data_IF_507254015707
#
_entry.id   IF_507254015707
#
_cell.length_a   1.000
_cell.length_b   1.000
_cell.length_c   1.000
_cell.angle_alpha   90.00
_cell.angle_beta   90.00
_cell.angle_gamma   90.00
#
_symmetry.space_group_name_H-M   'P 1'
#
loop_
_entity.id
_entity.type
_entity.pdbx_description
1 polymer ?
#
# COMPACT_ATOMS: atom_id res chain seq x y z
N UNK A 1 19.00 16.98 22.56
CA UNK A 1 17.58 16.96 22.82
C UNK A 1 17.34 16.13 22.23
N UNK A 2 16.40 15.14 22.97
CA UNK A 2 15.49 13.97 22.83
C UNK A 2 14.17 14.10 21.95
N UNK A 3 14.32 14.21 20.69
CA UNK A 3 12.87 14.93 19.95
C UNK A 3 12.56 14.09 18.78
N UNK A 4 11.83 13.90 18.43
CA UNK A 4 11.22 13.36 17.21
C UNK A 4 12.03 13.57 16.14
N UNK A 5 12.21 14.89 15.29
CA UNK A 5 13.32 15.68 14.83
C UNK A 5 14.58 14.56 14.94
N UNK A 6 14.90 14.73 16.10
CA UNK A 6 16.44 14.28 15.82
C UNK A 6 16.50 13.04 16.02
N UNK A 7 15.44 12.19 15.98
CA UNK A 7 15.30 10.66 15.81
C UNK A 7 15.33 10.35 13.83
N UNK A 8 14.56 10.98 13.31
CA UNK A 8 14.37 11.51 12.18
C UNK A 8 15.78 11.79 11.73
N UNK A 9 16.37 12.66 11.86
CA UNK A 9 17.84 13.21 11.69
C UNK A 9 18.16 11.97 11.60
N UNK A 10 18.69 10.99 12.66
CA UNK A 10 19.17 10.00 12.53
C UNK A 10 19.12 8.71 12.40
N UNK A 11 17.52 8.60 11.76
CA UNK A 11 17.15 7.85 10.50
C UNK A 11 17.68 8.10 9.27
N UNK A 12 17.87 9.75 8.82
CA UNK A 12 18.54 10.12 7.51
C UNK A 12 19.66 9.71 7.01
N UNK A 13 20.33 9.79 8.12
CA UNK A 13 21.84 9.46 8.31
C UNK A 13 22.13 8.12 7.58
N UNK A 14 21.09 7.10 8.46
CA UNK A 14 21.11 5.14 7.86
C UNK A 14 20.25 5.43 6.80
N UNK A 15 19.76 6.26 6.53
CA UNK A 15 18.87 6.02 5.26
C UNK A 15 19.92 5.50 4.11
N UNK A 16 19.10 4.46 3.16
CA UNK A 16 19.92 3.49 2.29
C UNK A 16 19.29 3.71 0.79
N UNK A 17 17.52 3.64 1.54
CA UNK A 17 16.64 3.77 -0.01
C UNK A 17 15.64 4.23 -0.02
N UNK A 18 15.36 5.30 1.08
CA UNK A 18 14.14 6.43 1.14
C UNK A 18 15.06 7.50 0.17
N UNK A 19 13.56 7.74 -1.38
CA UNK A 19 14.14 8.83 -2.38
C UNK A 19 15.10 10.45 -1.47
N UNK A 20 14.11 10.56 -0.39
CA UNK A 20 14.08 11.74 0.12
C UNK A 20 13.82 11.79 1.97
N UNK A 21 14.20 12.92 2.80
CA UNK A 21 13.63 13.26 3.68
C UNK A 21 12.03 13.67 3.97
N UNK A 22 11.16 13.67 3.14
CA UNK A 22 9.92 13.60 3.21
C UNK A 22 9.39 12.14 3.19
N UNK A 23 9.87 11.54 2.04
CA UNK A 23 9.29 10.09 1.95
C UNK A 23 9.78 9.46 3.06
N UNK A 24 10.68 9.54 3.78
CA UNK A 24 11.21 8.52 4.75
C UNK A 24 10.45 9.03 6.25
N UNK A 25 10.03 10.51 6.06
CA UNK A 25 9.24 10.93 7.63
C UNK A 25 7.34 10.45 7.09
N UNK A 26 7.15 10.35 6.25
CA UNK A 26 6.06 9.60 6.08
C UNK A 26 5.63 8.19 6.24
N UNK A 27 6.82 7.51 5.78
CA UNK A 27 7.03 6.38 6.13
C UNK A 27 6.67 5.69 7.63
N UNK A 28 7.89 6.72 8.21
CA UNK A 28 7.79 6.87 9.90
C UNK A 28 6.66 7.15 10.37
N UNK A 29 5.66 7.93 10.33
CA UNK A 29 4.68 9.03 10.90
C UNK A 29 3.58 7.68 10.26
N UNK A 30 3.22 6.83 9.40
CA UNK A 30 2.48 5.94 9.16
C UNK A 30 2.52 4.42 9.87
N UNK A 31 3.62 4.32 10.17
CA UNK A 31 3.97 3.17 11.21
C UNK A 31 3.99 3.34 12.38
N UNK A 32 4.03 5.15 13.11
CA UNK A 32 3.61 5.50 14.37
C UNK A 32 1.88 5.48 13.96
N UNK A 33 0.99 6.06 13.17
CA UNK A 33 -0.10 6.53 13.49
C UNK A 33 -1.06 5.66 12.72
N UNK A 34 -0.38 4.70 11.68
CA UNK A 34 -1.84 3.78 10.81
C UNK A 34 -1.85 4.91 9.67
N UNK A 35 -1.91 6.04 9.57
CA UNK A 35 -2.45 7.21 8.68
C UNK A 35 -1.02 7.81 7.71
N UNK A 36 -1.46 8.07 6.71
CA UNK A 36 -0.93 8.20 5.21
C UNK A 36 -1.03 9.77 5.00
N UNK A 37 0.21 10.70 5.76
CA UNK A 37 0.42 12.05 6.08
C UNK A 37 0.67 12.57 4.50
N UNK A 38 0.07 14.02 4.28
CA UNK A 38 0.51 14.37 2.92
C UNK A 38 1.99 14.69 3.06
N UNK A 39 2.86 15.33 2.01
CA UNK A 39 4.10 15.77 1.52
C UNK A 39 4.46 16.77 2.78
N UNK A 40 3.46 17.97 2.68
CA UNK A 40 3.63 19.20 3.39
C UNK A 40 3.77 18.72 5.17
N UNK A 41 3.33 18.09 5.13
CA UNK A 41 2.81 17.48 6.99
C UNK A 41 4.08 17.15 7.38
N UNK A 42 4.55 15.60 6.54
CA UNK A 42 5.36 15.23 6.65
C UNK A 42 7.21 15.97 6.63
N UNK A 43 7.32 17.06 5.91
CA UNK A 43 8.27 18.13 6.14
C UNK A 43 8.40 19.22 6.83
N UNK A 44 7.26 19.18 7.22
CA UNK A 44 7.15 20.59 8.51
C UNK A 44 7.20 19.29 9.90
N UNK A 45 6.98 18.17 9.92
CA UNK A 45 7.50 17.34 10.92
C UNK A 45 9.32 17.28 11.03
N UNK A 46 9.84 16.58 10.26
CA UNK A 46 10.99 16.37 9.47
C UNK A 46 11.93 17.49 9.97
N UNK A 47 11.36 18.92 9.83
CA UNK A 47 12.38 20.39 10.09
C UNK A 47 11.74 20.50 11.45
N UNK A 48 10.57 20.04 12.58
CA UNK A 48 10.68 19.84 13.89
C UNK A 48 9.25 21.02 13.53
N UNK A 49 8.95 21.46 13.17
CA UNK A 49 7.59 22.66 12.89
C UNK A 49 7.16 22.00 13.68
N UNK A 50 6.24 22.78 14.74
CA UNK A 50 5.24 22.40 15.90
C UNK A 50 5.42 21.19 16.86
N UNK A 51 6.99 20.75 16.49
CA UNK A 51 7.55 19.94 17.47
C UNK A 51 7.05 18.74 17.52
N UNK A 52 6.20 17.92 16.30
CA UNK A 52 5.26 16.56 16.80
C UNK A 52 3.73 17.03 17.29
N UNK A 53 3.11 17.52 17.70
CA UNK A 53 2.35 18.34 18.46
C UNK A 53 1.04 17.56 18.38
N UNK A 54 0.59 17.56 16.87
CA UNK A 54 -0.87 16.79 16.41
C UNK A 54 -0.25 15.42 16.19
N UNK A 55 0.40 14.88 15.69
CA UNK A 55 0.86 13.32 15.44
C UNK A 55 1.08 13.03 17.38
N UNK A 56 1.62 13.45 17.99
CA UNK A 56 1.45 13.09 20.16
C UNK A 56 -0.38 13.03 20.24
N UNK A 57 -0.98 14.09 19.76
CA UNK A 57 -2.14 13.97 20.06
C UNK A 57 -3.04 12.64 19.01
N UNK A 58 -2.83 12.30 17.86
CA UNK A 58 -3.55 11.49 17.42
C UNK A 58 -2.89 10.03 17.74
N UNK A 59 -1.94 9.71 18.26
CA UNK A 59 -1.26 8.93 19.01
C UNK A 59 -1.98 8.66 20.19
N UNK A 60 -2.38 9.71 21.33
CA UNK A 60 -3.21 9.63 22.07
C UNK A 60 -4.60 9.02 22.19
N UNK A 61 -4.82 9.27 21.01
CA UNK A 61 -6.32 9.18 20.71
C UNK A 61 -6.20 7.73 20.22
N UNK A 62 -5.16 6.70 19.52
CA UNK A 62 -5.08 5.73 19.09
C UNK A 62 -4.80 4.41 20.31
N UNK A 63 -4.16 5.56 21.42
CA UNK A 63 -3.82 4.11 22.95
C UNK A 63 -4.79 4.78 23.34
N UNK A 64 -5.75 5.52 23.57
CA UNK A 64 -7.36 5.55 24.20
C UNK A 64 -8.25 4.57 23.92
N UNK A 65 -8.12 4.16 22.33
CA UNK A 65 -9.06 3.33 21.75
C UNK A 65 -8.33 2.29 21.97
N UNK A 66 -7.27 1.20 21.58
CA UNK A 66 -6.78 0.40 21.82
C UNK A 66 -5.85 -0.40 22.69
N UNK A 67 -5.17 0.71 23.90
CA UNK A 67 -4.44 0.51 24.82
C UNK A 67 -3.16 0.73 24.03
N UNK A 68 -2.56 1.09 25.60
CA UNK A 68 -0.86 2.10 25.25
C UNK A 68 0.09 -0.08 24.50
N UNK A 69 -0.44 -0.98 25.23
CA UNK A 69 0.08 -2.21 24.82
C UNK A 69 0.27 -2.87 23.31
N UNK A 70 -1.10 -2.52 23.23
CA UNK A 70 -1.74 -2.64 21.58
C UNK A 70 -0.78 -1.72 20.83
N UNK A 71 -0.92 -0.44 21.08
CA UNK A 71 -0.46 0.86 20.26
C UNK A 71 0.98 0.41 20.22
N UNK A 72 1.69 0.13 21.22
CA UNK A 72 3.25 0.25 20.73
C UNK A 72 3.34 -1.74 20.28
N UNK A 73 3.03 -2.41 20.28
CA UNK A 73 3.07 -3.60 19.65
C UNK A 73 2.40 -3.13 18.20
N UNK A 74 2.04 -2.79 17.81
CA UNK A 74 1.14 -2.63 16.31
C UNK A 74 2.32 -1.28 16.00
N UNK A 75 2.91 -0.62 16.31
CA UNK A 75 4.37 0.77 16.23
C UNK A 75 5.52 -0.26 15.84
N UNK A 76 5.73 -1.24 16.54
CA UNK A 76 6.92 -1.97 16.39
C UNK A 76 6.93 -2.97 14.98
N UNK A 77 5.93 -3.51 15.29
CA UNK A 77 5.98 -4.41 14.06
C UNK A 77 5.16 -3.61 12.38
N UNK A 78 4.91 -2.56 12.43
CA UNK A 78 5.16 -1.59 11.66
C UNK A 78 6.10 -1.35 10.95
N UNK A 79 7.09 -0.40 12.14
CA UNK A 79 8.30 -0.10 11.59
C UNK A 79 9.42 -1.50 11.92
N UNK A 80 9.20 -2.79 11.62
CA UNK A 80 9.50 -3.81 11.44
C UNK A 80 9.62 -4.00 9.72
N UNK A 81 8.14 -3.94 9.24
CA UNK A 81 8.24 -4.20 8.12
C UNK A 81 8.44 -2.69 7.15
N UNK A 82 8.41 -1.83 7.77
CA UNK A 82 9.13 -0.99 6.88
C UNK A 82 10.80 -0.92 6.47
N UNK A 83 11.67 -1.34 7.58
CA UNK A 83 13.00 -1.95 7.51
C UNK A 83 13.22 -2.97 7.16
N UNK A 84 12.38 -3.87 6.92
CA UNK A 84 12.95 -5.19 6.64
C UNK A 84 12.30 -5.39 5.41
N UNK A 85 11.46 -4.65 4.93
CA UNK A 85 11.18 -4.65 2.95
C UNK A 85 12.64 -4.35 1.89
N UNK A 86 12.75 -3.20 2.35
CA UNK A 86 13.75 -2.47 1.72
C UNK A 86 15.17 -2.43 2.17
N UNK A 87 15.46 -3.08 3.68
CA UNK A 87 16.71 -2.44 4.10
C UNK A 87 16.80 -1.10 4.21
N UNK A 88 15.71 -0.58 4.39
CA UNK A 88 15.66 1.13 4.14
C UNK A 88 16.84 2.21 5.20
N UNK A 89 17.60 1.50 6.28
CA UNK A 89 18.25 1.59 7.08
C UNK A 89 19.40 0.91 7.89
N UNK A 90 19.82 0.82 8.39
CA UNK A 90 20.97 0.20 9.51
C UNK A 90 20.21 0.21 10.63
N UNK A 91 19.14 -1.52 11.24
CA UNK A 91 19.01 -0.85 12.65
C UNK A 91 19.79 -1.11 13.94
N UNK A 92 21.00 -2.00 13.53
CA UNK A 92 22.25 -1.94 14.45
C UNK A 92 22.47 -0.61 15.20
N UNK A 93 23.16 0.13 14.05
CA UNK A 93 23.40 1.41 14.02
C UNK A 93 22.84 2.55 14.24
N UNK A 94 21.29 2.20 13.94
CA UNK A 94 20.17 3.00 14.38
C UNK A 94 19.57 3.18 16.02
N UNK A 95 20.19 2.03 16.46
CA UNK A 95 19.85 1.30 18.51
C UNK A 95 20.64 2.28 18.96
N UNK A 96 22.50 2.18 18.03
CA UNK A 96 23.22 2.98 19.32
C UNK A 96 23.29 4.00 18.71
N UNK A 97 23.05 4.82 17.94
CA UNK A 97 23.01 6.66 17.49
C UNK A 97 21.75 6.85 18.60
N UNK A 98 20.79 6.20 18.83
CA UNK A 98 19.28 6.76 19.42
C UNK A 98 19.66 6.69 21.01
N UNK A 99 20.45 5.61 21.25
CA UNK A 99 21.01 5.59 22.55
C UNK A 99 22.57 6.66 23.17
N UNK A 100 22.63 6.74 22.01
CA UNK A 100 23.86 7.83 21.82
C UNK A 100 22.91 9.14 22.85
N UNK A 101 21.98 9.17 21.84
CA UNK A 101 21.10 10.55 21.86
C UNK A 101 20.47 10.66 23.54
N UNK A 102 19.80 9.28 24.05
CA UNK A 102 19.24 9.54 24.79
C UNK A 102 20.05 9.54 26.21
N UNK A 103 21.71 8.92 26.20
CA UNK A 103 22.25 9.54 27.51
C UNK A 103 22.56 11.14 27.51
N UNK A 104 22.73 12.29 26.41
CA UNK A 104 23.43 12.82 25.93
C UNK A 104 22.03 14.62 25.99
N UNK A 105 20.71 13.81 26.60
CA UNK A 105 19.84 14.31 26.52
C UNK A 105 19.50 14.74 27.80
N UNK A 106 19.40 16.36 27.91
CA UNK A 106 18.83 16.98 29.21
C UNK A 106 17.28 17.15 29.35
N UNK A 107 16.61 16.86 28.14
CA UNK A 107 14.70 16.91 28.38
C UNK A 107 14.29 15.77 28.95
N UNK A 108 14.34 14.89 28.79
CA UNK A 108 14.30 13.08 29.55
C UNK A 108 13.98 13.59 31.23
N UNK A 109 12.71 12.84 31.36
CA UNK A 109 12.69 13.13 33.04
C UNK A 109 13.41 11.76 33.25
N UNK A 110 13.89 11.21 34.89
CA UNK A 110 14.44 10.78 35.48
C UNK A 110 13.60 9.10 35.02
N UNK A 111 12.55 9.21 34.97
CA UNK A 111 11.88 8.06 35.02
C UNK A 111 12.00 7.28 33.09
N UNK A 112 11.61 8.31 32.28
CA UNK A 112 11.82 8.07 30.98
C UNK A 112 13.19 7.67 31.16
N UNK A 113 14.38 7.95 31.14
CA UNK A 113 15.64 8.32 31.09
C UNK A 113 16.04 6.68 31.12
N UNK A 114 15.45 6.53 33.12
CA UNK A 114 15.92 5.11 32.93
C UNK A 114 15.09 3.79 32.27
N UNK A 115 14.01 4.25 31.83
CA UNK A 115 12.77 3.44 31.31
C UNK A 115 13.51 2.99 29.81
N UNK A 116 13.94 3.92 28.94
CA UNK A 116 14.55 3.26 27.75
C UNK A 116 15.69 3.14 28.19
N UNK A 117 16.73 3.73 28.66
CA UNK A 117 17.86 3.01 29.27
C UNK A 117 17.73 1.07 29.43
N UNK A 118 16.51 1.00 30.35
CA UNK A 118 16.58 -0.58 29.94
C UNK A 118 15.94 -1.40 29.02
N UNK A 119 14.96 -0.67 28.35
CA UNK A 119 14.46 -1.18 27.20
C UNK A 119 15.57 -1.43 26.07
N UNK A 120 16.75 -0.69 25.94
CA UNK A 120 17.67 -0.27 25.57
C UNK A 120 18.11 -2.23 25.44
N UNK A 121 19.23 -2.06 26.63
CA UNK A 121 19.83 -3.23 27.18
C UNK A 121 18.63 -4.75 27.00
N UNK A 122 17.31 -4.71 27.02
CA UNK A 122 16.48 -5.88 26.92
C UNK A 122 16.16 -6.16 25.40
N UNK A 123 16.36 -4.74 24.87
CA UNK A 123 15.73 -5.49 23.51
C UNK A 123 16.83 -5.23 21.91
N UNK A 124 17.93 -4.53 22.73
CA UNK A 124 18.41 -4.20 21.14
C UNK A 124 18.94 -5.44 20.12
N UNK A 125 19.07 -6.92 20.94
CA UNK A 125 19.75 -8.21 20.20
C UNK A 125 18.00 -8.48 19.67
N UNK A 126 16.80 -8.50 20.38
CA UNK A 126 16.28 -9.68 20.26
C UNK A 126 15.12 -8.93 19.62
N UNK A 127 14.50 -7.75 20.29
CA UNK A 127 13.55 -6.87 19.53
C UNK A 127 13.95 -5.14 19.66
N UNK A 128 14.69 -4.93 18.78
CA UNK A 128 15.21 -3.99 18.17
C UNK A 128 14.31 -2.45 17.71
N UNK A 129 13.32 -3.67 17.48
CA UNK A 129 11.86 -2.34 16.76
C UNK A 129 11.22 -1.90 17.89
N UNK A 130 11.12 -3.02 19.02
CA UNK A 130 10.59 -2.36 20.57
C UNK A 130 11.18 -1.17 21.02
N UNK A 131 12.58 -1.08 20.88
CA UNK A 131 12.90 0.00 21.34
C UNK A 131 13.21 0.85 20.86
N UNK A 132 13.23 1.10 19.10
CA UNK A 132 12.69 2.34 18.33
C UNK A 132 10.96 2.64 18.64
N UNK A 133 10.50 2.30 18.68
CA UNK A 133 8.74 1.98 18.82
C UNK A 133 8.71 3.03 20.12
N UNK A 134 9.25 2.56 20.69
CA UNK A 134 9.50 3.27 22.47
C UNK A 134 9.90 4.82 22.33
N UNK A 135 11.14 4.89 21.63
CA UNK A 135 11.99 6.13 21.47
C UNK A 135 11.29 6.98 20.83
N UNK A 136 10.41 6.29 19.90
CA UNK A 136 9.61 7.77 18.71
C UNK A 136 8.84 8.19 19.77
N UNK A 137 7.87 6.99 20.39
CA UNK A 137 6.53 7.53 21.39
C UNK A 137 7.29 8.43 22.64
N UNK A 138 8.22 8.07 22.96
CA UNK A 138 8.74 8.91 24.46
C UNK A 138 9.62 10.19 23.84
N UNK A 139 9.65 10.44 22.57
CA UNK A 139 10.19 11.40 21.66
C UNK A 139 9.31 12.68 21.50
N UNK A 140 7.83 12.45 21.45
CA UNK A 140 6.79 13.05 21.84
C UNK A 140 6.40 13.47 22.90
N UNK A 141 6.28 12.34 23.80
CA UNK A 141 5.71 12.66 25.34
C UNK A 141 6.40 13.58 26.07
N UNK A 142 8.10 13.71 25.67
CA UNK A 142 8.56 14.07 26.32
C UNK A 142 8.53 15.61 26.13
N UNK A 143 8.15 15.86 25.39
CA UNK A 143 7.49 17.25 24.49
C UNK A 143 6.19 17.85 24.67
N UNK A 144 5.61 17.15 24.88
CA UNK A 144 3.99 17.35 25.16
C UNK A 144 2.82 16.81 26.11
N UNK A 145 3.69 16.25 26.67
CA UNK A 145 3.50 15.69 28.25
C UNK A 145 4.19 15.17 29.20
N UNK A 146 4.96 16.88 29.88
CA UNK A 146 5.84 16.18 30.82
C UNK A 146 5.98 15.68 32.36
N UNK A 147 4.63 15.55 32.73
CA UNK A 147 3.94 14.85 33.83
C UNK A 147 4.14 13.23 33.27
N UNK A 148 3.87 12.63 32.41
CA UNK A 148 4.13 11.05 31.59
C UNK A 148 5.19 10.36 32.70
N UNK A 149 5.04 9.42 32.92
CA UNK A 149 6.09 8.15 33.34
C UNK A 149 6.16 7.50 32.18
N UNK A 150 7.65 6.24 32.46
CA UNK A 150 7.37 5.43 31.74
C UNK A 150 6.66 3.82 31.80
N UNK A 151 5.50 3.98 30.67
CA UNK A 151 5.00 2.43 31.30
C UNK A 151 5.57 1.64 30.33
N UNK A 152 6.46 0.73 30.92
CA UNK A 152 6.87 -1.09 30.77
C UNK A 152 5.74 -1.64 30.21
N UNK A 153 6.46 -1.56 28.59
CA UNK A 153 5.76 -2.54 27.43
C UNK A 153 5.86 -4.11 28.33
N UNK A 154 5.01 -4.67 28.60
CA UNK A 154 4.85 -6.06 29.27
C UNK A 154 4.34 -6.96 28.19
N UNK A 155 5.04 -6.30 26.48
CA UNK A 155 4.84 -7.34 25.72
C UNK A 155 5.18 -8.54 26.00
N UNK A 156 4.61 -9.69 25.92
CA UNK A 156 4.90 -10.99 25.45
C UNK A 156 5.92 -11.49 24.44
N UNK A 157 6.74 -12.22 24.44
CA UNK A 157 7.10 -12.23 23.11
C UNK A 157 5.98 -12.49 22.39
N UNK A 158 6.70 -11.70 21.38
CA UNK A 158 5.21 -12.25 19.86
C UNK A 158 5.95 -13.06 19.29
N UNK A 159 5.54 -14.53 20.32
CA UNK A 159 5.59 -15.96 19.23
C UNK A 159 5.56 -15.45 17.92
N UNK A 160 6.56 -15.28 17.09
CA UNK A 160 6.88 -15.12 15.82
C UNK A 160 5.54 -15.69 15.27
N UNK A 161 4.56 -14.46 14.65
CA UNK A 161 3.02 -15.03 14.39
C UNK A 161 3.09 -16.12 13.53
N UNK A 162 2.30 -17.21 13.98
CA UNK A 162 2.35 -18.56 13.30
C UNK A 162 1.77 -18.22 12.10
N UNK A 163 2.61 -18.56 10.98
CA UNK A 163 2.57 -18.45 9.56
C UNK A 163 0.99 -18.62 9.48
N UNK A 164 0.42 -17.50 8.60
CA UNK A 164 -0.93 -17.80 7.55
C UNK A 164 -2.21 -17.09 8.90
N UNK A 165 -2.31 -16.52 9.71
CA UNK A 165 -3.55 -16.60 10.22
C UNK A 165 -4.60 -15.84 9.25
N UNK A 166 -4.15 -14.46 8.86
CA UNK A 166 -5.03 -13.69 7.94
C UNK A 166 -5.45 -14.10 6.60
N UNK A 167 -5.04 -14.79 6.19
CA UNK A 167 -5.53 -15.41 4.24
C UNK A 167 -6.24 -16.92 4.87
N UNK A 168 -6.28 -17.21 6.31
CA UNK A 168 -7.61 -18.09 6.52
C UNK A 168 -7.67 -19.55 5.95
N UNK A 169 -6.57 -20.05 5.43
CA UNK A 169 -6.09 -21.44 4.62
C UNK A 169 -6.07 -21.02 3.23
N UNK A 170 -6.56 -19.78 2.58
CA UNK A 170 -6.48 -19.74 1.00
C UNK A 170 -5.06 -19.62 0.63
N UNK A 171 -4.13 -19.74 0.87
CA UNK A 171 -2.61 -20.01 1.00
C UNK A 171 -1.84 -21.43 1.12
N UNK A 172 -2.41 -22.24 1.65
CA UNK A 172 -1.78 -23.58 2.09
C UNK A 172 -1.86 -24.67 1.42
N UNK A 173 -2.49 -24.87 -0.01
CA UNK A 173 -2.27 -25.48 -1.23
C UNK A 173 -0.97 -25.37 -1.89
N UNK A 174 -1.00 -23.79 -1.72
CA UNK A 174 0.73 -23.32 -2.64
C UNK A 174 1.58 -23.10 -1.83
N UNK A 175 1.62 -23.17 -0.18
CA UNK A 175 2.66 -23.74 0.64
C UNK A 175 3.03 -25.16 0.50
N UNK A 176 2.25 -25.68 -0.10
CA UNK A 176 2.30 -27.25 -0.17
C UNK A 176 3.32 -27.78 -1.73
N UNK A 177 2.60 -27.29 -2.93
CA UNK A 177 3.43 -28.14 -3.69
C UNK A 177 4.21 -26.39 -4.50
N UNK A 178 4.52 -25.21 -4.17
CA UNK A 178 5.22 -24.15 -5.09
C UNK A 178 6.86 -24.01 -4.56
N UNK A 179 7.38 -23.81 -5.89
CA UNK A 179 8.66 -22.78 -5.60
C UNK A 179 8.58 -21.56 -5.50
N UNK A 180 7.99 -20.92 -4.58
CA UNK A 180 7.67 -19.43 -4.27
C UNK A 180 8.44 -18.89 -3.81
N UNK A 181 8.67 -17.97 -4.73
CA UNK A 181 10.32 -16.92 -3.92
C UNK A 181 10.14 -16.70 -2.66
N UNK A 182 10.99 -16.63 -1.76
CA UNK A 182 11.25 -15.92 -0.38
C UNK A 182 10.23 -14.78 -0.50
N UNK A 183 10.56 -13.50 -1.43
CA UNK A 183 9.76 -12.00 -1.22
C UNK A 183 8.30 -12.18 -1.40
N UNK A 184 8.02 -13.47 -2.21
CA UNK A 184 6.27 -13.41 -1.90
C UNK A 184 5.84 -13.63 -0.73
N UNK A 185 6.28 -14.64 0.42
CA UNK A 185 6.34 -14.96 1.28
C UNK A 185 6.05 -13.94 2.79
N UNK A 186 7.27 -13.22 2.10
CA UNK A 186 7.49 -12.12 3.30
C UNK A 186 6.82 -10.92 2.98
N UNK A 187 6.08 -10.69 1.75
CA UNK A 187 4.74 -9.64 1.52
C UNK A 187 3.94 -10.35 2.36
N UNK A 188 3.19 -11.95 1.53
CA UNK A 188 2.11 -12.27 2.08
C UNK A 188 1.68 -12.32 3.87
N UNK A 189 2.52 -12.86 4.51
CA UNK A 189 2.65 -13.10 5.84
C UNK A 189 2.62 -11.76 6.43
N UNK A 190 2.80 -10.35 6.18
CA UNK A 190 3.00 -9.46 6.91
C UNK A 190 1.40 -8.72 6.22
N UNK A 191 0.33 -9.34 5.91
CA UNK A 191 -0.71 -8.23 5.63
C UNK A 191 -1.81 -8.96 6.69
N UNK A 192 -2.32 -7.47 6.73
CA UNK A 192 -3.59 -7.73 7.42
C UNK A 192 -5.12 -7.99 7.00
N UNK A 193 -5.92 -8.35 7.69
CA UNK A 193 -7.09 -8.23 7.23
C UNK A 193 -7.83 -7.60 6.39
N UNK A 194 -7.40 -6.09 6.85
CA UNK A 194 -7.78 -4.95 5.75
C UNK A 194 -6.86 -4.58 4.49
N UNK A 195 -5.98 -5.33 5.02
CA UNK A 195 -4.67 -5.27 3.50
C UNK A 195 -5.22 -6.25 2.59
N UNK A 196 -5.53 -7.44 3.26
CA UNK A 196 -5.99 -8.66 2.03
C UNK A 196 -7.31 -8.18 1.57
N UNK A 197 -8.12 -7.85 2.39
CA UNK A 197 -9.59 -7.15 2.05
C UNK A 197 -9.71 -6.26 0.93
N UNK A 198 -8.58 -5.45 0.88
CA UNK A 198 -8.19 -4.50 -0.10
C UNK A 198 -7.82 -4.92 -1.25
N UNK A 199 -7.13 -5.95 -1.11
CA UNK A 199 -5.57 -6.45 -2.44
C UNK A 199 -7.28 -7.28 -3.29
N UNK A 200 -8.41 -7.86 -2.61
CA UNK A 200 -8.91 -8.89 -2.78
C UNK A 200 -10.35 -8.25 -3.52
N UNK A 201 -10.94 -7.04 -3.01
CA UNK A 201 -11.47 -5.91 -3.90
C UNK A 201 -11.00 -5.31 -4.95
N UNK A 202 -9.91 -5.20 -5.05
CA UNK A 202 -9.01 -4.85 -6.11
C UNK A 202 -8.92 -5.83 -7.07
N UNK A 203 -8.39 -6.87 -6.70
CA UNK A 203 -8.54 -8.07 -7.63
C UNK A 203 -9.88 -8.34 -8.55
N UNK A 204 -10.90 -8.00 -8.03
CA UNK A 204 -11.96 -7.82 -8.74
C UNK A 204 -12.17 -6.85 -9.74
N UNK A 205 -11.33 -5.65 -10.08
CA UNK A 205 -11.78 -4.81 -10.61
C UNK A 205 -10.58 -4.47 -11.49
N UNK A 206 -9.85 -5.74 -11.62
CA UNK A 206 -8.00 -5.79 -12.65
C UNK A 206 -9.19 -6.06 -14.87
N UNK A 207 -8.75 -5.43 -15.47
CA UNK A 207 -8.83 -6.15 -16.68
C UNK A 207 -7.77 -6.91 -17.27
N UNK A 208 -8.33 -7.61 -18.25
CA UNK A 208 -7.15 -8.33 -19.15
C UNK A 208 -7.07 -7.80 -20.58
N UNK A 209 -5.49 -7.61 -20.53
CA UNK A 209 -5.22 -7.03 -22.11
C UNK A 209 -5.50 -8.02 -23.04
N UNK A 210 -4.92 -7.83 -24.00
CA UNK A 210 -4.71 -8.90 -25.40
C UNK A 210 -3.17 -9.79 -25.13
N UNK A 211 -2.40 -9.22 -24.28
CA UNK A 211 -1.27 -9.67 -24.02
C UNK A 211 -1.53 -11.00 -22.78
N UNK A 212 -2.67 -11.03 -22.68
CA UNK A 212 -3.00 -11.47 -21.22
C UNK A 212 -2.75 -11.96 -19.63
N UNK A 213 -2.09 -10.30 -19.80
CA UNK A 213 -1.66 -9.87 -18.80
C UNK A 213 -2.95 -9.62 -17.90
N UNK A 214 -2.71 -9.02 -16.59
CA UNK A 214 -4.09 -8.48 -15.40
C UNK A 214 -3.13 -6.96 -15.36
N UNK A 215 -3.97 -6.10 -15.35
CA UNK A 215 -3.72 -4.72 -15.17
C UNK A 215 -5.08 -3.96 -14.74
N UNK A 216 -4.79 -3.02 -13.46
CA UNK A 216 -5.78 -1.84 -13.12
C UNK A 216 -5.92 -1.22 -14.13
N UNK A 217 -7.35 -0.30 -14.50
CA UNK A 217 -7.21 0.56 -15.07
C UNK A 217 -7.20 2.05 -13.98
N UNK A 218 -6.05 2.83 -14.66
CA UNK A 218 -5.59 3.81 -13.63
C UNK A 218 -6.92 4.88 -13.61
N UNK A 219 -7.47 5.62 -12.96
CA UNK A 219 -8.06 6.61 -12.53
C UNK A 219 -7.77 7.94 -13.26
N UNK A 220 -8.16 8.48 -13.91
CA UNK A 220 -7.38 9.52 -14.07
C UNK A 220 -8.16 10.94 -14.02
N UNK A 221 -9.74 10.74 -14.71
CA UNK A 221 -10.67 11.47 -14.26
C UNK A 221 -11.32 11.48 -13.08
N UNK A 222 -12.33 13.03 -12.86
CA UNK A 222 -13.42 12.72 -11.50
C UNK A 222 -14.14 11.17 -11.73
N UNK A 223 -14.92 11.03 -12.74
CA UNK A 223 -15.94 10.21 -13.22
C UNK A 223 -15.39 8.81 -12.86
N UNK A 224 -13.79 8.72 -12.96
CA UNK A 224 -13.24 7.28 -13.14
C UNK A 224 -12.68 7.41 -11.36
N UNK A 225 -12.02 7.93 -10.85
CA UNK A 225 -12.13 8.25 -9.08
C UNK A 225 -13.26 7.56 -8.74
N UNK A 226 -14.50 8.26 -9.14
CA UNK A 226 -15.77 7.66 -8.28
C UNK A 226 -16.43 6.78 -9.17
N UNK A 227 -15.82 6.08 -9.94
CA UNK A 227 -16.09 5.19 -10.50
C UNK A 227 -15.83 3.60 -8.97
N UNK A 228 -14.36 3.84 -8.79
CA UNK A 228 -13.30 2.87 -8.02
C UNK A 228 -13.85 3.51 -6.64
N UNK A 229 -14.80 4.44 -6.13
CA UNK A 229 -15.11 4.98 -4.72
C UNK A 229 -16.35 4.05 -4.56
N UNK A 230 -17.09 3.91 -5.86
CA UNK A 230 -18.40 3.08 -5.75
C UNK A 230 -18.18 1.76 -5.35
N UNK A 231 -17.38 0.83 -5.87
CA UNK A 231 -16.43 -0.15 -5.39
C UNK A 231 -15.44 -0.16 -4.13
N UNK A 232 -15.29 0.73 -3.40
CA UNK A 232 -14.52 1.08 -1.75
C UNK A 232 -13.00 1.18 -2.17
N UNK A 233 -12.66 1.52 -3.11
CA UNK A 233 -11.39 2.26 -3.65
C UNK A 233 -11.30 3.40 -3.44
N UNK A 234 -10.43 3.91 -3.01
CA UNK A 234 -9.86 5.42 -3.34
C UNK A 234 -8.51 5.30 -3.20
N UNK A 235 -8.01 6.57 -3.27
CA UNK A 235 -6.25 6.57 -3.27
C UNK A 235 -5.48 6.13 -2.37
N UNK A 236 -6.31 6.22 -0.85
CA UNK A 236 -5.52 5.24 0.06
C UNK A 236 -5.47 3.98 -0.36
N UNK A 237 -6.79 2.65 -0.82
CA UNK A 237 -6.40 1.52 -0.91
C UNK A 237 -5.60 1.51 -2.18
N UNK A 238 -5.36 2.16 -3.15
CA UNK A 238 -4.10 2.09 -4.00
C UNK A 238 -2.81 2.55 -3.57
N UNK A 239 -2.73 3.58 -2.48
CA UNK A 239 -1.28 3.73 -2.43
C UNK A 239 -1.11 2.26 -1.56
N UNK A 240 -1.99 1.83 -0.06
CA UNK A 240 -1.60 0.88 0.60
C UNK A 240 -1.05 -0.74 -0.27
N UNK A 241 -1.73 -0.59 -1.84
CA UNK A 241 -1.42 -1.89 -2.72
C UNK A 241 0.21 -1.69 -2.81
N UNK A 242 0.42 -0.44 -3.47
CA UNK A 242 2.31 -0.26 -4.15
C UNK A 242 2.88 0.06 -2.48
N UNK A 243 2.53 0.20 -1.63
CA UNK A 243 3.25 -0.10 -0.25
C UNK A 243 3.31 -1.13 0.20
N UNK A 244 2.49 -2.21 -0.05
CA UNK A 244 2.60 -3.59 -0.17
C UNK A 244 3.25 -4.38 -1.43
N UNK A 245 3.93 -3.80 -2.48
CA UNK A 245 4.40 -3.56 -3.45
C UNK A 245 3.79 -5.03 -4.67
N UNK A 246 2.52 -5.20 -4.41
CA UNK A 246 1.83 -5.89 -5.36
C UNK A 246 1.74 -4.99 -6.29
N UNK A 247 1.17 -3.84 -6.59
CA UNK A 247 1.32 -2.67 -7.69
C UNK A 247 2.15 -1.73 -7.95
N UNK A 248 2.22 -1.34 -9.13
CA UNK A 248 3.19 0.00 -9.51
C UNK A 248 1.92 1.51 -9.84
N UNK A 249 2.10 1.91 -9.06
CA UNK A 249 1.62 3.42 -9.34
C UNK A 249 2.64 4.44 -9.92
N UNK A 250 3.59 4.35 -9.47
CA UNK A 250 4.37 5.68 -9.48
C UNK A 250 4.86 5.49 -11.35
N UNK A 251 5.06 4.26 -11.88
CA UNK A 251 4.71 3.91 -13.38
C UNK A 251 3.41 3.55 -13.96
N UNK A 252 2.99 4.72 -14.15
CA UNK A 252 1.56 4.63 -15.10
C UNK A 252 2.41 4.35 -16.20
N UNK A 253 1.53 3.38 -17.02
CA UNK A 253 1.82 2.89 -18.02
C UNK A 253 0.24 3.44 -19.41
N UNK A 254 1.00 3.87 -19.85
CA UNK A 254 0.41 4.84 -21.42
C UNK A 254 -0.08 3.38 -22.39
N UNK A 255 -1.20 3.17 -22.32
CA UNK A 255 -1.32 2.05 -23.09
C UNK A 255 -1.95 2.46 -24.56
N UNK A 256 -1.08 2.94 -25.38
CA UNK A 256 -1.55 2.96 -26.65
C UNK A 256 -2.25 1.72 -27.53
N UNK A 257 -3.25 2.27 -28.06
CA UNK A 257 -4.40 1.51 -28.78
C UNK A 257 -4.75 1.49 -30.10
N UNK A 258 -4.48 1.28 -31.08
CA UNK A 258 -4.43 1.31 -32.53
C UNK A 258 -5.93 1.18 -32.86
N UNK A 259 -7.21 2.24 -32.95
CA UNK A 259 -8.10 1.83 -33.49
C UNK A 259 -7.79 1.84 -35.27
N UNK A 260 -8.58 0.78 -35.82
CA UNK A 260 -8.11 0.21 -36.83
C UNK A 260 -9.83 -0.01 -36.91
N UNK A 261 -9.70 -0.81 -38.61
CA UNK A 261 -11.34 -2.24 -38.64
C UNK A 261 -11.35 -2.93 -37.72
N UNK A 262 -9.99 -3.59 -37.70
CA UNK A 262 -10.47 -4.62 -36.50
C UNK A 262 -10.33 -4.80 -35.20
N UNK A 263 -11.37 -5.01 -34.60
CA UNK A 263 -11.73 -4.61 -33.08
C UNK A 263 -10.75 -4.94 -32.26
N UNK A 264 -10.32 -3.62 -31.46
CA UNK A 264 -9.18 -3.42 -30.36
C UNK A 264 -10.19 -3.70 -29.12
N UNK A 265 -8.88 -4.29 -28.50
CA UNK A 265 -10.45 -3.66 -26.57
C UNK A 265 -9.19 -4.55 -25.54
N UNK A 266 -10.06 -4.62 -24.62
CA UNK A 266 -9.57 -5.52 -23.28
C UNK A 266 -10.91 -6.50 -23.14
N UNK A 267 -10.59 -7.44 -21.84
CA UNK A 267 -11.64 -8.12 -20.88
C UNK A 267 -11.49 -8.31 -19.77
N UNK A 268 -12.57 -8.45 -19.31
CA UNK A 268 -12.68 -9.46 -17.65
C UNK A 268 -12.80 -10.52 -18.37
N UNK A 269 -12.96 -11.92 -16.71
CA UNK A 269 -12.97 -12.83 -17.29
C UNK A 269 -14.51 -13.67 -18.33
N UNK A 270 -15.96 -12.53 -18.18
CA UNK A 270 -17.23 -13.26 -18.61
C UNK A 270 -17.23 -11.52 -20.42
N UNK A 271 -16.60 -10.69 -20.03
CA UNK A 271 -17.47 -9.33 -20.86
C UNK A 271 -16.14 -8.89 -21.62
N UNK A 272 -16.27 -8.85 -23.07
CA UNK A 272 -15.25 -8.05 -23.76
C UNK A 272 -15.61 -6.78 -23.82
N UNK A 273 -14.83 -6.17 -23.97
CA UNK A 273 -15.24 -4.03 -24.22
C UNK A 273 -14.35 -4.40 -25.27
N UNK A 274 -15.34 -4.27 -26.58
CA UNK A 274 -14.34 -4.01 -28.03
C UNK A 274 -14.19 -2.48 -29.07
N UNK A 275 -13.54 -2.39 -29.47
CA UNK A 275 -13.99 -1.33 -30.44
C UNK A 275 -13.06 -0.83 -31.70
N UNK A 276 -13.77 -0.22 -32.86
CA UNK A 276 -13.29 -0.03 -34.03
C UNK A 276 -13.60 0.80 -34.92
N UNK A 277 -13.22 1.58 -35.96
CA UNK A 277 -13.48 2.60 -36.56
C UNK A 277 -13.60 1.89 -38.55
N UNK A 278 -14.78 2.37 -38.86
CA UNK A 278 -14.62 2.23 -40.48
C UNK A 278 -13.89 3.95 -40.99
N UNK A 279 -13.58 4.67 -40.36
CA UNK A 279 -12.74 5.70 -41.01
C UNK A 279 -11.13 5.56 -40.61
N UNK A 280 -10.53 6.94 -41.02
CA UNK A 280 -8.72 6.41 -41.25
C UNK A 280 -8.06 5.62 -39.48
N UNK A 281 -7.71 4.92 -39.56
CA UNK A 281 -7.02 4.69 -38.18
C UNK A 281 -6.30 5.67 -37.63
N UNK A 282 -6.62 5.55 -36.72
CA UNK A 282 -5.68 6.37 -34.97
C UNK A 282 -5.40 6.07 -34.05
N UNK A 283 -4.84 6.64 -33.29
CA UNK A 283 -4.46 6.53 -31.68
C UNK A 283 -5.39 6.75 -30.47
N UNK A 284 -5.97 5.94 -29.51
CA UNK A 284 -6.55 6.07 -28.23
C UNK A 284 -5.22 6.12 -27.31
N UNK A 285 -5.62 6.46 -26.32
CA UNK A 285 -4.33 5.99 -24.99
C UNK A 285 -5.77 5.94 -24.10
N UNK A 286 -5.52 4.92 -22.83
CA UNK A 286 -5.59 4.39 -21.71
C UNK A 286 -4.58 4.77 -20.50
N UNK A 287 -4.88 4.57 -19.54
CA UNK A 287 -3.79 4.40 -18.37
C UNK A 287 -3.97 3.16 -17.47
N UNK A 288 -2.83 2.65 -17.02
CA UNK A 288 -2.66 1.59 -16.01
C UNK A 288 -1.77 1.71 -14.75
N UNK A 289 -2.21 0.55 -13.88
CA UNK A 289 -1.04 -0.03 -13.13
C UNK A 289 -0.90 -1.33 -13.38
N UNK A 290 0.30 -1.23 -13.35
CA UNK A 290 0.89 -2.84 -13.15
C UNK A 290 0.95 -3.80 -12.09
N UNK A 291 0.44 -4.76 -11.83
CA UNK A 291 1.06 -5.74 -10.80
C UNK A 291 2.58 -5.96 -10.53
N UNK A 292 3.17 -5.73 -9.51
CA UNK A 292 4.06 -6.51 -9.19
C UNK A 292 4.45 -8.11 -9.29
N UNK A 293 5.82 -8.81 -9.51
CA UNK A 293 5.37 -10.16 -9.55
C UNK A 293 5.00 -11.22 -8.36
N UNK A 294 4.69 -10.17 -7.24
CA UNK A 294 4.34 -10.54 -5.98
C UNK A 294 2.68 -10.82 -6.21
N UNK A 295 1.66 -9.66 -6.81
CA UNK A 295 0.60 -9.18 -7.12
C UNK A 295 0.09 -10.17 -7.72
N UNK A 296 0.76 -10.54 -8.94
CA UNK A 296 0.36 -10.99 -10.01
C UNK A 296 0.40 -12.79 -9.71
N UNK A 297 1.51 -13.40 -9.14
CA UNK A 297 1.32 -14.67 -8.46
C UNK A 297 0.02 -14.59 -7.38
N UNK A 298 0.02 -13.44 -6.56
CA UNK A 298 -1.51 -13.78 -5.88
C UNK A 298 -2.79 -13.41 -6.20
N UNK A 299 -2.61 -12.86 -7.21
CA UNK A 299 -4.30 -13.12 -8.64
C UNK A 299 -4.24 -14.88 -8.45
N UNK A 300 -3.14 -15.30 -9.58
CA UNK A 300 -3.44 -16.34 -10.31
C UNK A 300 -3.40 -17.35 -8.73
N UNK A 301 -2.98 -17.26 -7.43
CA UNK A 301 -3.27 -17.80 -6.10
C UNK A 301 -4.57 -18.31 -6.03
N UNK A 302 -5.18 -16.73 -5.90
CA UNK A 302 -6.43 -16.34 -5.22
C UNK A 302 -7.99 -16.90 -6.65
N UNK A 303 -7.41 -16.92 -8.13
CA UNK A 303 -8.38 -16.91 -8.76
C UNK A 303 -9.82 -16.46 -8.22
N UNK A 304 -9.71 -14.90 -8.32
CA UNK A 304 -10.98 -14.37 -7.83
C UNK A 304 -11.59 -13.80 -8.96
N UNK A 305 -12.89 -14.56 -9.33
CA UNK A 305 -13.56 -13.46 -10.44
C UNK A 305 -13.59 -12.13 -10.63
N UNK A 306 -13.51 -11.35 -11.39
CA UNK A 306 -13.64 -10.02 -11.99
C UNK A 306 -15.36 -9.20 -12.03
N UNK A 307 -15.63 -8.43 -11.40
CA UNK A 307 -16.70 -8.18 -11.25
C UNK A 307 -17.16 -7.53 -12.22
N UNK A 308 -18.34 -7.98 -12.91
CA UNK A 308 -19.11 -7.56 -14.28
C UNK A 308 -19.51 -6.07 -14.34
N UNK A 309 -20.27 -5.65 -12.77
CA UNK A 309 -20.87 -4.07 -13.04
C UNK A 309 -20.02 -3.23 -12.77
N UNK A 310 -18.83 -3.64 -12.66
CA UNK A 310 -17.69 -2.37 -12.09
C UNK A 310 -16.98 -2.40 -13.96
N UNK A 311 -17.11 -3.44 -14.48
CA UNK A 311 -16.48 -3.86 -15.89
C UNK A 311 -17.66 -3.19 -17.04
N UNK A 312 -18.79 -2.91 -16.91
CA UNK A 312 -19.59 -2.55 -17.24
C UNK A 312 -19.77 -0.74 -17.37
N UNK A 313 -19.66 -0.82 -16.20
CA UNK A 313 -19.56 0.65 -16.24
C UNK A 313 -18.09 1.51 -16.80
N UNK A 314 -17.01 0.69 -16.32
CA UNK A 314 -16.15 0.85 -16.95
C UNK A 314 -15.70 1.30 -18.60
N UNK A 315 -16.61 0.15 -19.19
CA UNK A 315 -16.94 0.41 -20.44
C UNK A 315 -17.70 1.21 -21.09
N UNK A 316 -18.72 1.74 -20.22
CA UNK A 316 -19.76 2.76 -20.19
C UNK A 316 -18.82 4.27 -20.27
N UNK A 317 -18.10 4.27 -19.31
CA UNK A 317 -17.77 5.50 -19.19
C UNK A 317 -16.35 5.90 -20.24
N UNK A 318 -15.66 4.97 -20.95
CA UNK A 318 -14.83 4.89 -21.90
C UNK A 318 -15.47 5.40 -22.94
N UNK A 319 -16.47 4.53 -23.24
CA UNK A 319 -17.02 5.06 -24.51
C UNK A 319 -17.49 6.43 -24.40
N UNK A 320 -18.45 6.58 -23.68
CA UNK A 320 -18.80 8.23 -23.47
C UNK A 320 -17.42 9.68 -23.40
N UNK A 321 -16.15 9.10 -23.26
CA UNK A 321 -15.40 9.80 -22.94
C UNK A 321 -14.48 10.11 -24.50
N UNK A 322 -15.08 8.96 -25.23
CA UNK A 322 -14.45 8.67 -27.07
C UNK A 322 -15.52 9.30 -27.28
N UNK A 323 -17.11 9.87 -27.03
CA UNK A 323 -18.02 9.55 -28.29
C UNK A 323 -18.33 10.75 -29.31
N UNK A 324 -17.42 11.38 -29.27
CA UNK A 324 -17.22 12.60 -30.45
C UNK A 324 -15.57 11.82 -31.36
N UNK A 325 -15.48 10.98 -31.50
CA UNK A 325 -14.36 9.69 -32.42
C UNK A 325 -15.58 9.00 -33.06
N UNK A 326 -14.92 8.71 -34.49
CA UNK A 326 -15.95 7.69 -35.33
C UNK A 326 -15.47 6.28 -34.43
N UNK A 327 -15.91 6.01 -33.85
CA UNK A 327 -15.43 4.84 -32.77
C UNK A 327 -16.96 4.10 -32.55
N UNK A 328 -16.84 2.60 -32.97
CA UNK A 328 -18.00 1.92 -32.97
C UNK A 328 -17.63 0.93 -32.06
N UNK A 329 -18.20 1.00 -30.58
CA UNK A 329 -18.12 0.62 -29.28
C UNK A 329 -18.94 -0.58 -29.10
N UNK A 330 -18.96 -1.90 -28.43
CA UNK A 330 -19.62 -3.22 -28.43
C UNK A 330 -18.82 -4.03 -26.88
N UNK A 331 -19.82 -4.40 -26.55
CA UNK A 331 -20.14 -4.96 -24.75
C UNK A 331 -20.39 -6.10 -24.80
N UNK A 332 -19.83 -7.68 -25.00
CA UNK A 332 -19.89 -8.95 -25.32
C UNK A 332 -19.48 -9.73 -24.36
N UNK A 333 -20.25 -10.63 -24.23
CA UNK A 333 -19.64 -12.03 -23.75
C UNK A 333 -18.30 -12.79 -24.29
N UNK A 334 -17.40 -12.93 -23.51
CA UNK A 334 -16.17 -13.79 -24.22
C UNK A 334 -16.30 -14.43 -25.32
N UNK A 335 -17.45 -15.81 -24.68
CA UNK A 335 -17.90 -16.60 -25.45
C UNK A 335 -17.85 -15.97 -27.03
N UNK A 336 -18.76 -15.00 -26.87
CA UNK A 336 -19.93 -14.52 -28.15
C UNK A 336 -18.74 -13.85 -29.08
N UNK A 337 -17.72 -12.95 -28.41
CA UNK A 337 -16.99 -12.69 -29.09
C UNK A 337 -15.71 -13.70 -30.27
N UNK A 338 -15.25 -15.16 -29.35
CA UNK A 338 -14.49 -15.57 -29.73
C UNK A 338 -15.06 -16.84 -30.62
N UNK A 339 -16.56 -16.52 -30.77
CA UNK A 339 -17.38 -17.58 -31.89
C UNK A 339 -18.15 -16.30 -33.02
N UNK A 340 -17.81 -15.22 -32.88
CA UNK A 340 -17.96 -14.26 -33.94
C UNK A 340 -16.87 -14.41 -35.12
N UNK A 341 -17.55 -15.03 -36.07
CA UNK A 341 -16.87 -14.52 -37.87
C UNK A 341 -16.34 -13.66 -37.97
N UNK A 342 -17.20 -12.17 -37.83
CA UNK A 342 -17.58 -11.22 -38.04
C UNK A 342 -17.89 -9.75 -36.89
N UNK A 343 -17.79 -8.58 -36.97
CA UNK A 343 -17.93 -7.54 -36.56
C UNK A 343 -19.83 -7.26 -36.31
N UNK A 344 -20.21 -8.17 -37.13
CA UNK A 344 -21.60 -7.51 -37.81
C UNK A 344 -22.42 -8.78 -37.02
N UNK A 345 -22.05 -9.82 -36.08
CA UNK A 345 -22.50 -10.69 -35.50
C UNK A 345 -22.49 -10.33 -34.01
N UNK A 346 -21.78 -9.29 -33.83
CA UNK A 346 -21.84 -8.30 -32.48
C UNK A 346 -22.60 -7.20 -32.64
N UNK A 347 -23.62 -6.82 -33.84
CA UNK A 347 -24.06 -5.83 -33.80
C UNK A 347 -25.43 -5.29 -32.31
N UNK A 348 -25.67 -6.52 -32.28
CA UNK A 348 -26.48 -6.90 -30.57
C UNK A 348 -25.92 -6.47 -29.55
N UNK A 349 -24.83 -6.26 -29.41
CA UNK A 349 -23.84 -5.90 -28.77
C UNK A 349 -23.51 -4.43 -28.21
N UNK A 350 -23.69 -3.49 -30.02
CA UNK A 350 -23.00 -2.04 -29.48
C UNK A 350 -23.80 -1.60 -28.60
N UNK A 351 -22.88 -0.44 -27.61
CA UNK A 351 -22.98 0.54 -26.92
C UNK A 351 -23.34 1.72 -27.36
N UNK A 352 -24.75 2.22 -27.09
CA UNK A 352 -25.84 3.29 -27.78
C UNK A 352 -24.75 4.82 -27.39
#
# INVERSE_FOLDING_TARGET
MFTVKNLLHLLEKENRCWKNPTSMTKAILMALTDYYYPSDVASKVFSGVNQGRNIFFEIEDLISAEGFQTYIASVELRLRNQNFRNGNFDIQKMLEAVYGLIKESSNLSQEVYLGLTQSYVKNKDNRPYLFLAESFYYALVCRHNKTANYNNAKVSEVKNPPTLPAWENELDEVALNGNIPPKFWATVEQMTSKEISVFKTLAKLVIIDEDEEYYLYAPVTTEEIQLYQKFGIGNAEFLLMEEFGLINIGARVDNPVSVEDELAGFQNDNLVFAFKTDEEPFDITFKSYSFTTVGLKLLEILEIETDDDFFEKLAKLFARQLAGLPIDFYLAPVEKVEEAGSVEELEGYRLS
#
